data_IF_279299570022
#
_entry.id   IF_279299570022
#
_cell.length_a   1.000
_cell.length_b   1.000
_cell.length_c   1.000
_cell.angle_alpha   90.00
_cell.angle_beta   90.00
_cell.angle_gamma   90.00
#
_symmetry.space_group_name_H-M   'P 1'
#
loop_
_entity.id
_entity.type
_entity.pdbx_description
1 polymer ?
#
# COMPACT_ATOMS: atom_id res chain seq x y z
N UNK A 1 -20.39 3.27 -7.33
CA UNK A 1 -19.69 2.47 -7.29
C UNK A 1 -18.25 3.16 -6.53
N UNK A 2 -17.77 2.19 -5.10
CA UNK A 2 -16.50 2.59 -4.33
C UNK A 2 -15.53 2.29 -5.60
N UNK A 3 -14.45 3.36 -5.56
CA UNK A 3 -13.25 3.02 -6.06
C UNK A 3 -12.60 2.47 -5.68
N UNK A 4 -11.78 1.63 -5.67
CA UNK A 4 -10.90 0.21 -5.59
C UNK A 4 -9.56 0.21 -5.73
N UNK A 5 -9.08 1.34 -6.87
CA UNK A 5 -7.87 1.43 -7.19
C UNK A 5 -7.17 2.36 -6.23
N UNK A 6 -6.05 2.70 -6.26
CA UNK A 6 -4.53 3.25 -5.50
C UNK A 6 -5.51 4.55 -5.46
N UNK A 7 -5.93 5.39 -4.15
CA UNK A 7 -6.36 6.91 -4.04
C UNK A 7 -4.75 7.24 -3.62
N UNK A 8 -4.49 6.75 -2.95
CA UNK A 8 -3.52 7.63 -1.90
C UNK A 8 -2.32 6.87 -1.80
N UNK A 9 -1.06 7.06 -2.75
CA UNK A 9 0.78 6.79 -2.16
C UNK A 9 1.26 7.35 -0.90
N UNK A 10 1.47 6.25 -0.05
CA UNK A 10 2.17 7.50 0.90
C UNK A 10 4.10 6.46 1.04
N UNK A 11 4.97 7.75 0.61
CA UNK A 11 6.04 7.14 0.69
C UNK A 11 6.75 7.44 2.06
N UNK A 12 7.95 6.54 2.47
CA UNK A 12 7.96 6.34 3.42
C UNK A 12 9.56 5.65 3.50
N UNK A 13 11.04 6.43 4.33
CA UNK A 13 12.11 5.99 4.25
C UNK A 13 12.75 4.78 4.94
N UNK A 14 11.75 4.31 5.69
CA UNK A 14 12.06 2.97 6.24
C UNK A 14 10.55 1.98 6.37
N UNK A 15 11.44 0.95 6.75
CA UNK A 15 10.09 -0.41 7.21
C UNK A 15 9.61 0.02 8.24
N UNK A 16 10.04 0.74 9.31
CA UNK A 16 9.64 1.06 10.49
C UNK A 16 8.37 1.95 10.58
N UNK A 17 8.64 2.76 9.80
CA UNK A 17 7.57 3.76 9.52
C UNK A 17 6.42 3.45 8.87
N UNK A 18 6.92 2.71 7.67
CA UNK A 18 6.06 2.08 7.17
C UNK A 18 4.86 1.36 8.07
N UNK A 19 5.34 0.57 9.20
CA UNK A 19 4.46 -0.17 9.68
C UNK A 19 3.79 0.32 10.69
N UNK A 20 4.43 1.72 11.48
CA UNK A 20 3.51 2.97 12.51
C UNK A 20 2.43 3.44 11.78
N UNK A 21 2.44 3.37 10.54
CA UNK A 21 1.39 4.43 9.33
C UNK A 21 -0.08 3.76 9.64
N UNK A 22 0.24 2.00 9.65
CA UNK A 22 -0.93 1.31 9.89
C UNK A 22 -1.98 1.62 10.99
N UNK A 23 -1.49 1.92 12.31
CA UNK A 23 -2.35 2.64 13.38
C UNK A 23 -3.23 3.71 12.81
N UNK A 24 -2.38 4.80 12.35
CA UNK A 24 -2.97 5.93 11.92
C UNK A 24 -3.72 5.51 10.56
N UNK A 25 -3.82 5.13 9.73
CA UNK A 25 -4.36 4.59 8.23
C UNK A 25 -5.77 3.98 9.32
N UNK A 26 -5.60 3.12 10.33
CA UNK A 26 -6.96 2.14 11.30
C UNK A 26 -7.42 2.97 11.95
N UNK A 27 -7.42 4.09 12.62
CA UNK A 27 -7.71 5.00 13.37
C UNK A 27 -8.63 5.37 12.68
N UNK A 28 -8.28 6.88 11.28
CA UNK A 28 -8.71 7.31 10.48
C UNK A 28 -10.02 6.67 9.70
N UNK A 29 -9.86 5.20 9.43
CA UNK A 29 -10.39 4.23 8.81
C UNK A 29 -11.39 3.44 8.92
N UNK A 30 -11.69 4.07 10.07
CA UNK A 30 -12.41 3.12 11.02
C UNK A 30 -14.17 2.90 11.01
N UNK A 31 -14.63 3.63 10.29
CA UNK A 31 -15.65 3.91 10.09
C UNK A 31 -15.68 3.73 8.50
N UNK A 32 -14.48 4.65 7.34
CA UNK A 32 -14.73 4.57 6.16
C UNK A 32 -14.28 3.48 5.16
N UNK A 33 -14.23 1.85 6.30
CA UNK A 33 -14.49 1.19 5.11
C UNK A 33 -13.65 0.76 3.78
N UNK A 34 -12.11 1.93 4.29
CA UNK A 34 -11.02 1.61 3.04
C UNK A 34 -9.97 0.67 3.72
N UNK A 35 -9.23 0.43 2.33
CA UNK A 35 -8.26 -0.68 1.84
C UNK A 35 -7.07 0.02 1.99
N UNK A 36 -6.23 -0.79 3.15
CA UNK A 36 -4.77 0.05 2.99
C UNK A 36 -3.76 -1.76 2.68
N UNK A 37 -2.53 -1.18 2.56
CA UNK A 37 -1.28 -2.24 2.42
C UNK A 37 -0.06 -1.46 2.36
N UNK A 38 0.98 -2.40 3.33
CA UNK A 38 2.01 -1.72 3.42
C UNK A 38 3.14 -2.69 1.97
N UNK A 39 3.55 -2.00 1.10
CA UNK A 39 4.70 -2.41 0.11
C UNK A 39 5.92 -2.30 1.09
N UNK A 40 6.68 -3.02 1.49
CA UNK A 40 7.96 -2.91 2.00
C UNK A 40 8.89 -3.87 1.77
N UNK A 41 10.19 -3.87 1.28
CA UNK A 41 11.40 -4.74 1.09
C UNK A 41 11.31 -5.92 2.42
N UNK A 42 11.64 -6.94 2.25
CA UNK A 42 11.91 -7.95 2.90
C UNK A 42 10.55 -8.99 3.19
N UNK A 43 9.62 -8.57 2.64
CA UNK A 43 8.19 -9.35 2.32
C UNK A 43 8.36 -9.57 1.33
N UNK A 44 7.30 -10.64 0.58
CA UNK A 44 6.94 -11.71 -0.18
C UNK A 44 6.64 -10.15 -1.24
N UNK A 45 7.36 -10.14 -2.32
CA UNK A 45 7.02 -9.67 -3.89
C UNK A 45 5.54 -9.87 -4.31
N UNK A 46 5.93 -11.68 -4.55
CA UNK A 46 3.63 -11.92 -4.51
C UNK A 46 3.10 -11.82 -3.81
N UNK A 47 2.92 -11.56 -2.49
CA UNK A 47 2.33 -11.40 -1.68
C UNK A 47 1.57 -10.03 -2.06
N UNK A 48 2.76 -8.83 -2.17
CA UNK A 48 2.29 -7.23 -2.46
C UNK A 48 1.48 -7.13 -3.61
N UNK A 49 1.65 -7.97 -4.90
CA UNK A 49 1.44 -8.08 -6.12
C UNK A 49 -0.08 -8.35 -5.97
N UNK A 50 -0.34 -9.59 -5.63
CA UNK A 50 -1.58 -10.31 -4.88
C UNK A 50 -3.00 -9.29 -4.32
N UNK A 51 -2.27 -8.29 -3.19
CA UNK A 51 -2.66 -7.57 -2.16
C UNK A 51 -3.35 -6.49 -3.00
N UNK A 52 -2.46 -6.05 -3.93
CA UNK A 52 -2.43 -4.98 -5.22
C UNK A 52 -3.55 -5.31 -6.56
N UNK A 53 -3.64 -6.08 -6.78
CA UNK A 53 -4.47 -6.65 -7.95
C UNK A 53 -6.07 -7.12 -7.46
N UNK A 54 -5.98 -7.32 -5.77
CA UNK A 54 -7.47 -7.31 -4.66
C UNK A 54 -7.91 -5.64 -4.94
N UNK A 55 -7.17 -5.15 -4.88
CA UNK A 55 -7.45 -3.49 -4.93
C UNK A 55 -7.88 -2.69 -3.67
N UNK A 56 -6.42 -1.81 -3.55
CA UNK A 56 -6.02 -1.34 -2.27
C UNK A 56 -6.20 0.42 -2.53
N UNK A 57 -7.11 1.32 -1.95
CA UNK A 57 -7.11 2.34 -1.87
C UNK A 57 -6.15 3.01 -0.94
N UNK A 58 -5.50 2.87 -0.40
CA UNK A 58 -4.11 3.41 0.19
C UNK A 58 -2.97 2.71 0.31
N UNK A 59 -1.95 2.95 -0.16
CA UNK A 59 -1.13 2.00 -0.33
C UNK A 59 0.44 2.98 -0.01
N UNK A 60 0.83 2.33 0.96
CA UNK A 60 2.35 2.83 2.18
C UNK A 60 3.62 1.90 1.80
N UNK A 61 4.75 2.52 1.10
CA UNK A 61 5.57 1.64 0.73
C UNK A 61 6.77 2.47 0.51
N UNK A 62 8.08 1.86 0.90
CA UNK A 62 9.48 2.45 0.80
C UNK A 62 9.67 2.62 -0.61
N UNK A 63 10.36 3.42 -1.59
CA UNK A 63 10.77 3.84 -2.72
C UNK A 63 11.33 2.65 -3.49
N UNK A 64 12.10 1.87 -3.18
CA UNK A 64 12.63 0.83 -3.83
C UNK A 64 11.13 0.06 -3.79
N UNK A 65 10.91 -0.89 -3.21
CA UNK A 65 9.35 -1.59 -3.30
C UNK A 65 8.56 -0.97 -4.25
N UNK A 66 7.85 0.39 -3.97
CA UNK A 66 7.22 0.71 -5.00
C UNK A 66 7.25 1.09 -6.14
N UNK A 67 9.02 1.46 -6.73
CA UNK A 67 9.22 1.48 -8.06
C UNK A 67 9.39 0.08 -8.43
N UNK A 68 9.51 -0.67 -7.85
CA UNK A 68 9.32 -2.51 -8.37
C UNK A 68 8.01 -2.58 -8.88
N UNK A 69 7.24 -2.34 -7.90
CA UNK A 69 5.11 -2.66 -7.83
C UNK A 69 5.18 -1.95 -9.58
N UNK A 70 5.30 -0.40 -9.43
CA UNK A 70 4.67 0.39 -10.62
C UNK A 70 5.88 -0.53 -12.16
N UNK A 71 7.27 -0.76 -11.72
CA UNK A 71 7.63 -1.41 -12.70
C UNK A 71 7.36 -2.72 -13.25
N UNK A 72 6.36 -3.38 -12.83
CA UNK A 72 5.72 -4.76 -12.56
C UNK A 72 4.19 -4.19 -13.07
N UNK A 73 3.94 -3.54 -13.28
CA UNK A 73 2.14 -3.02 -13.45
C UNK A 73 1.75 -3.60 -12.10
N UNK A 74 2.18 -3.69 -11.24
CA UNK A 74 1.15 -4.66 -10.52
C UNK A 74 0.57 -3.00 -9.38
N UNK A 75 1.06 -1.72 -9.11
CA UNK A 75 0.49 -0.92 -8.73
C UNK A 75 -0.28 -0.48 -9.65
N UNK A 76 -1.44 0.30 -9.26
CA UNK A 76 -1.64 1.41 -11.05
C UNK A 76 -2.47 2.52 -9.98
N UNK A 77 -1.59 3.86 -10.40
CA UNK A 77 -2.06 4.90 -9.82
C UNK A 77 -2.38 6.51 -10.73
#
# INVERSE_FOLDING_TARGET
MECKDCQALILVPTRELAQGIHRVVLALGEHMKVTYHACIGGVNVREDIKRLEAGVQIVVGTPGRICDMLKRSALRT
#
